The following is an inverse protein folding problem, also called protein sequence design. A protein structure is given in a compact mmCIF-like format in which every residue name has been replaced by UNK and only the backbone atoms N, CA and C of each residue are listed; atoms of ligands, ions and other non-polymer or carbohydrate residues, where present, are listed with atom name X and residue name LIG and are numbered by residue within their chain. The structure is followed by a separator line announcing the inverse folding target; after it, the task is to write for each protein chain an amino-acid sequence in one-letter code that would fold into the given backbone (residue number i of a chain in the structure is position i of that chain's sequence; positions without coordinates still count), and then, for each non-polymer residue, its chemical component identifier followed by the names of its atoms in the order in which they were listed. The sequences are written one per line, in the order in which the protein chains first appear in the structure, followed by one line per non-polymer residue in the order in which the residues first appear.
data_IF_590833746228
#
_entry.id   IF_590833746228
#
_cell.length_a   1.000
_cell.length_b   1.000
_cell.length_c   1.000
_cell.angle_alpha   90.00
_cell.angle_beta   90.00
_cell.angle_gamma   90.00
#
_symmetry.space_group_name_H-M   'P 1'
#
loop_
_entity.id
_entity.type
_entity.pdbx_description
1 polymer ?
#
# COMPACT_ATOMS: atom_id res chain seq x y z
N UNK A 1 4.18 -23.48 17.66
CA UNK A 1 4.74 -24.73 17.81
C UNK A 1 6.25 -24.15 18.29
N UNK A 2 6.77 -25.13 19.74
CA UNK A 2 7.80 -24.29 20.42
C UNK A 2 8.92 -25.42 19.74
N UNK A 3 9.98 -24.48 19.74
CA UNK A 3 11.55 -24.85 19.35
C UNK A 3 11.67 -26.36 19.67
N UNK A 4 11.56 -26.74 21.06
CA UNK A 4 11.75 -28.20 21.57
C UNK A 4 10.93 -29.35 20.92
N UNK A 5 10.10 -28.73 19.91
CA UNK A 5 8.99 -30.30 19.79
C UNK A 5 9.65 -29.91 18.07
N UNK A 6 9.80 -29.06 17.86
CA UNK A 6 11.05 -28.92 15.84
C UNK A 6 12.52 -29.81 16.53
N UNK A 7 13.20 -29.41 17.46
CA UNK A 7 14.74 -30.01 18.06
C UNK A 7 14.15 -31.58 18.06
N UNK A 8 13.23 -31.82 18.83
CA UNK A 8 12.50 -33.26 18.74
C UNK A 8 12.57 -34.21 17.56
N UNK A 9 12.15 -33.43 16.26
CA UNK A 9 11.59 -33.72 15.45
C UNK A 9 12.47 -34.11 14.32
N UNK A 10 13.44 -33.78 14.46
CA UNK A 10 14.82 -33.34 13.65
C UNK A 10 16.05 -34.17 14.50
N UNK A 11 16.06 -34.41 15.70
CA UNK A 11 16.94 -35.33 16.04
C UNK A 11 17.20 -36.47 15.49
N UNK A 12 17.73 -37.03 15.09
CA UNK A 12 18.28 -38.30 14.52
C UNK A 12 17.94 -38.75 13.05
N UNK A 13 17.82 -37.69 12.32
CA UNK A 13 17.44 -37.60 10.80
C UNK A 13 19.25 -37.43 10.06
N UNK A 14 19.68 -38.36 9.16
CA UNK A 14 20.96 -37.54 8.36
C UNK A 14 20.61 -35.97 7.66
N UNK A 15 21.71 -35.24 7.65
CA UNK A 15 21.46 -34.13 7.36
C UNK A 15 20.59 -32.86 8.15
N UNK A 16 20.89 -33.38 9.28
CA UNK A 16 19.96 -31.91 10.44
C UNK A 16 21.15 -31.47 11.38
N UNK A 17 21.96 -31.74 11.43
CA UNK A 17 22.98 -31.35 12.13
C UNK A 17 23.12 -29.68 11.77
N UNK A 18 23.24 -29.31 10.77
CA UNK A 18 24.06 -28.14 10.66
C UNK A 18 22.52 -27.08 10.74
N UNK A 19 21.19 -27.27 10.66
CA UNK A 19 20.03 -27.22 11.12
C UNK A 19 20.04 -26.70 12.84
N UNK A 20 20.37 -28.11 13.03
CA UNK A 20 20.06 -28.01 14.71
C UNK A 20 21.05 -27.16 15.62
N UNK A 21 22.22 -26.87 14.78
CA UNK A 21 23.37 -26.12 15.13
C UNK A 21 23.07 -24.28 14.71
N UNK A 22 22.09 -24.16 13.99
CA UNK A 22 21.71 -22.97 13.29
C UNK A 22 20.73 -22.60 14.11
N UNK A 23 19.72 -23.48 14.53
CA UNK A 23 18.62 -23.56 15.24
C UNK A 23 19.13 -23.01 17.20
N UNK A 24 20.08 -23.71 17.64
CA UNK A 24 20.93 -23.55 18.88
C UNK A 24 21.29 -21.95 18.93
N UNK A 25 22.23 -21.58 17.90
CA UNK A 25 22.76 -20.68 17.78
C UNK A 25 22.00 -19.22 17.68
N UNK A 26 20.52 -19.87 17.40
CA UNK A 26 19.40 -18.48 17.62
C UNK A 26 18.88 -18.49 18.54
N UNK A 27 18.86 -19.89 19.64
CA UNK A 27 18.43 -19.92 20.52
C UNK A 27 19.54 -19.19 22.00
N UNK A 28 20.53 -19.63 21.52
CA UNK A 28 21.39 -18.89 22.48
C UNK A 28 21.42 -17.32 22.64
N UNK A 29 21.67 -16.93 21.01
CA UNK A 29 20.92 -15.22 20.88
C UNK A 29 19.28 -15.09 21.37
N UNK A 30 18.94 -16.50 22.17
CA UNK A 30 17.69 -16.21 22.65
C UNK A 30 17.54 -14.96 23.45
N UNK A 31 16.99 -14.17 22.73
CA UNK A 31 16.57 -12.46 23.44
C UNK A 31 16.35 -12.69 24.98
N UNK A 32 17.88 -11.76 25.45
CA UNK A 32 17.74 -12.33 27.04
C UNK A 32 15.62 -11.89 27.47
N UNK A 33 15.44 -12.25 28.45
CA UNK A 33 14.73 -11.75 29.35
C UNK A 33 14.94 -10.71 30.10
N UNK A 34 16.46 -10.40 30.03
CA UNK A 34 16.93 -9.77 31.10
C UNK A 34 16.35 -8.37 30.71
N UNK A 35 15.70 -7.62 32.15
CA UNK A 35 15.19 -6.45 32.05
C UNK A 35 15.47 -5.50 30.78
N UNK A 36 14.87 -5.32 30.11
CA UNK A 36 14.86 -4.14 29.40
C UNK A 36 15.51 -3.46 29.42
N UNK A 37 16.72 -3.61 29.00
CA UNK A 37 17.70 -2.37 29.36
C UNK A 37 16.92 -1.01 28.75
N UNK A 38 16.75 0.08 29.80
CA UNK A 38 16.10 1.28 30.14
C UNK A 38 17.15 1.87 29.25
N UNK A 39 16.93 2.60 27.35
CA UNK A 39 17.73 3.08 27.36
C UNK A 39 17.58 4.74 27.51
N UNK A 40 18.13 5.60 27.92
CA UNK A 40 17.83 7.06 27.87
C UNK A 40 17.97 7.50 26.43
N UNK A 41 17.34 8.96 26.01
CA UNK A 41 16.99 9.18 25.05
C UNK A 41 18.06 10.15 24.31
N UNK A 42 19.64 10.45 24.93
CA UNK A 42 20.87 10.43 24.62
C UNK A 42 21.59 9.20 24.34
N UNK A 43 21.04 8.02 24.86
CA UNK A 43 22.34 7.26 24.40
C UNK A 43 21.74 6.49 23.18
N UNK A 44 20.13 6.22 23.01
CA UNK A 44 19.25 6.34 21.71
C UNK A 44 20.20 7.13 20.51
N UNK A 45 20.21 8.15 20.84
CA UNK A 45 20.43 9.25 19.88
C UNK A 45 21.81 9.25 19.29
N UNK A 46 22.61 8.48 20.48
CA UNK A 46 24.27 8.23 20.14
C UNK A 46 24.59 6.88 19.06
N UNK A 47 23.51 5.91 19.56
CA UNK A 47 23.56 4.67 19.19
C UNK A 47 23.34 5.48 17.76
N UNK A 48 22.18 5.78 17.21
CA UNK A 48 21.42 6.27 16.20
C UNK A 48 22.54 7.06 15.08
N UNK A 49 23.68 7.75 15.58
CA UNK A 49 24.37 8.21 15.64
C UNK A 49 25.56 7.57 14.73
N UNK A 50 25.80 6.27 15.83
CA UNK A 50 27.21 5.86 15.13
C UNK A 50 26.72 4.88 13.82
N UNK A 51 25.28 4.47 13.88
CA UNK A 51 24.92 3.06 13.43
C UNK A 51 25.11 4.00 11.85
N UNK A 52 24.44 5.61 11.86
CA UNK A 52 24.19 6.05 10.26
C UNK A 52 25.61 6.56 10.09
N UNK A 53 26.82 6.73 10.85
CA UNK A 53 28.10 7.03 10.61
C UNK A 53 29.01 5.59 9.69
N UNK A 54 28.50 4.66 10.32
CA UNK A 54 29.03 3.43 9.81
C UNK A 54 28.44 2.31 8.92
N UNK A 55 27.14 2.76 8.64
CA UNK A 55 26.29 2.26 7.46
C UNK A 55 25.75 3.11 6.62
N UNK A 56 25.38 4.66 7.23
CA UNK A 56 24.44 5.28 6.45
C UNK A 56 23.05 5.14 6.14
N UNK A 57 22.63 4.47 7.02
CA UNK A 57 21.67 4.02 7.14
C UNK A 57 20.92 3.31 8.31
N UNK A 58 19.93 3.90 8.30
CA UNK A 58 19.26 3.45 9.63
C UNK A 58 17.78 3.41 9.90
N UNK A 59 17.17 2.21 10.15
CA UNK A 59 15.88 1.78 9.98
C UNK A 59 15.37 1.80 11.84
N UNK A 60 13.96 1.84 11.48
CA UNK A 60 13.08 2.07 12.86
C UNK A 60 13.31 0.76 13.74
N UNK A 61 13.79 -0.78 13.16
CA UNK A 61 14.50 -1.57 13.72
C UNK A 61 15.54 -1.53 14.61
N UNK A 62 16.34 -0.42 14.61
CA UNK A 62 17.61 -0.65 15.25
C UNK A 62 17.65 0.19 16.55
N UNK A 63 16.28 0.61 16.77
CA UNK A 63 15.79 1.83 17.63
C UNK A 63 14.94 0.82 18.99
N UNK A 64 15.11 1.04 20.26
CA UNK A 64 14.06 0.40 21.09
C UNK A 64 12.88 0.64 21.18
N UNK A 65 11.78 -0.25 20.67
CA UNK A 65 10.69 0.24 20.83
C UNK A 65 9.67 1.28 22.05
N UNK A 66 10.28 1.39 23.17
CA UNK A 66 10.19 1.94 24.37
C UNK A 66 10.35 3.61 23.71
N UNK A 67 11.77 3.44 22.97
CA UNK A 67 12.44 5.00 22.83
C UNK A 67 11.34 5.30 21.74
N UNK A 68 10.62 5.16 20.84
CA UNK A 68 9.73 5.82 20.03
C UNK A 68 8.77 5.73 20.16
N UNK A 69 8.23 6.82 21.64
CA UNK A 69 7.21 7.29 22.35
C UNK A 69 7.79 8.67 22.32
N UNK A 70 9.51 9.04 22.48
CA UNK A 70 10.17 10.85 22.26
C UNK A 70 9.92 10.87 20.98
N UNK A 71 9.46 12.44 21.19
CA UNK A 71 9.35 13.48 20.33
C UNK A 71 10.72 13.60 19.85
N UNK A 72 12.00 14.11 20.38
CA UNK A 72 13.25 14.19 20.64
C UNK A 72 14.23 13.22 19.77
N UNK A 73 13.36 11.71 19.89
CA UNK A 73 13.95 10.63 19.32
C UNK A 73 13.50 10.70 17.64
N UNK A 74 12.34 10.68 17.98
CA UNK A 74 11.88 10.66 16.15
C UNK A 74 12.26 12.23 15.94
N UNK A 75 12.22 13.20 16.34
CA UNK A 75 13.00 14.34 15.41
C UNK A 75 14.29 14.32 14.88
N UNK A 76 15.01 13.42 15.87
CA UNK A 76 16.89 13.07 15.70
C UNK A 76 16.62 12.22 14.81
N UNK A 77 15.59 10.99 14.28
CA UNK A 77 15.57 9.86 13.65
C UNK A 77 15.25 10.33 11.57
N UNK A 78 14.49 11.54 11.85
CA UNK A 78 13.40 11.80 10.77
C UNK A 78 14.94 11.97 9.75
N UNK A 79 15.95 12.84 10.05
CA UNK A 79 16.64 13.46 9.17
C UNK A 79 17.70 12.03 8.62
N UNK A 80 17.80 11.10 8.90
CA UNK A 80 18.53 9.78 8.49
C UNK A 80 17.61 9.08 8.13
N UNK A 81 16.34 8.92 8.27
CA UNK A 81 15.23 7.82 7.77
C UNK A 81 15.47 8.10 6.22
N UNK A 82 15.65 6.87 5.14
CA UNK A 82 15.54 7.03 4.41
C UNK A 82 13.64 7.80 3.62
N UNK A 83 13.05 8.10 2.56
CA UNK A 83 12.46 8.36 1.99
C UNK A 83 10.91 7.80 2.36
N UNK A 84 11.15 6.13 2.28
CA UNK A 84 10.06 5.01 2.28
C UNK A 84 9.80 4.80 3.81
N UNK A 85 10.85 4.84 4.57
CA UNK A 85 11.11 4.77 5.96
C UNK A 85 10.27 5.74 6.85
N UNK A 86 10.55 6.92 6.00
CA UNK A 86 10.15 7.89 6.29
C UNK A 86 8.43 8.47 6.30
N UNK A 87 8.20 7.78 5.30
CA UNK A 87 6.45 7.30 4.81
C UNK A 87 5.76 6.38 5.77
N UNK A 88 6.65 5.55 5.71
CA UNK A 88 5.81 4.17 6.79
C UNK A 88 6.14 4.35 8.06
N UNK A 89 6.84 5.38 9.15
CA UNK A 89 6.78 6.21 10.07
C UNK A 89 5.54 7.19 10.36
N UNK A 90 4.95 7.33 9.59
CA UNK A 90 4.01 8.60 9.98
C UNK A 90 3.11 7.85 10.54
N UNK A 91 2.09 6.51 10.39
CA UNK A 91 1.20 6.12 11.19
C UNK A 91 1.91 5.48 12.87
N UNK A 92 3.22 5.81 12.57
CA UNK A 92 3.99 4.73 14.23
C UNK A 92 3.27 6.00 14.90
N UNK A 93 4.52 7.54 14.41
CA UNK A 93 4.16 8.69 15.00
C UNK A 93 2.94 9.38 15.45
N UNK A 94 1.92 9.04 14.83
CA UNK A 94 0.34 8.85 15.18
C UNK A 94 -0.18 8.49 16.01
N UNK A 95 0.35 7.56 16.16
CA UNK A 95 -0.48 6.20 17.03
C UNK A 95 0.38 6.55 17.93
N UNK A 96 1.59 6.82 18.45
CA UNK A 96 1.74 7.49 19.62
C UNK A 96 1.56 8.67 19.73
N UNK A 97 0.89 9.45 19.14
CA UNK A 97 0.22 10.66 19.36
C UNK A 97 0.91 11.89 19.26
N UNK A 98 2.11 12.28 18.40
CA UNK A 98 3.17 12.47 18.41
C UNK A 98 2.93 13.52 17.40
N UNK A 99 2.17 13.33 16.28
CA UNK A 99 2.02 14.49 15.42
C UNK A 99 0.34 15.16 15.61
N UNK A 100 -0.64 14.82 17.10
CA UNK A 100 -1.53 15.82 17.50
C UNK A 100 -0.94 17.33 17.19
N UNK A 101 -2.28 17.60 17.09
CA UNK A 101 -2.30 19.66 16.71
C UNK A 101 -2.20 19.84 18.28
N UNK A 102 -1.10 20.67 18.93
CA UNK A 102 -0.94 21.17 19.79
C UNK A 102 -1.57 22.57 19.50
N UNK A 103 -2.45 23.12 20.86
CA UNK A 103 -2.88 23.88 20.63
C UNK A 103 -2.11 25.50 21.00
N UNK A 104 -0.51 25.09 21.24
CA UNK A 104 0.30 25.75 21.46
C UNK A 104 1.06 26.08 20.02
N UNK A 105 1.34 25.68 19.27
CA UNK A 105 2.01 25.53 17.84
C UNK A 105 3.29 25.28 17.85
N UNK A 106 3.61 25.11 18.93
CA UNK A 106 4.93 24.66 19.30
C UNK A 106 5.93 23.21 18.88
N UNK A 107 4.59 22.01 18.35
CA UNK A 107 5.37 21.32 18.16
C UNK A 107 6.46 21.02 17.29
N UNK A 108 7.29 20.96 17.60
CA UNK A 108 8.45 20.91 16.22
C UNK A 108 8.42 19.28 15.41
N UNK A 109 8.03 18.68 15.92
CA UNK A 109 7.95 17.09 15.04
C UNK A 109 6.78 16.96 13.84
N UNK A 110 5.84 17.42 14.24
CA UNK A 110 5.13 17.77 12.65
C UNK A 110 5.33 18.63 11.60
N UNK A 111 6.50 19.85 12.20
CA UNK A 111 6.74 20.19 10.94
C UNK A 111 8.35 20.06 10.81
N UNK A 112 9.26 19.25 11.71
CA UNK A 112 10.23 18.89 10.27
C UNK A 112 9.59 17.09 9.92
N UNK A 113 8.25 16.65 10.14
CA UNK A 113 7.97 15.70 9.24
C UNK A 113 7.74 16.07 7.92
N UNK A 114 6.45 17.62 7.90
CA UNK A 114 6.22 17.97 6.73
C UNK A 114 7.77 18.53 6.16
N UNK A 115 8.07 18.79 6.55
CA UNK A 115 9.87 19.41 5.59
C UNK A 115 10.55 17.95 5.48
N UNK A 116 10.83 16.61 5.67
CA UNK A 116 10.91 15.54 5.63
C UNK A 116 10.43 14.77 4.59
N UNK A 117 8.63 15.19 4.87
CA UNK A 117 8.36 14.20 3.22
C UNK A 117 8.20 15.71 2.17
N UNK A 118 8.35 16.40 2.00
CA UNK A 118 8.71 17.45 1.04
C UNK A 118 10.02 17.57 0.60
N UNK A 119 10.83 16.95 1.12
CA UNK A 119 12.54 17.09 0.65
C UNK A 119 12.08 16.12 -0.37
N UNK A 120 13.49 16.96 -1.20
CA UNK A 120 13.63 16.10 -2.61
C UNK A 120 14.00 15.20 -2.67
N UNK A 121 14.61 14.55 -1.84
CA UNK A 121 15.19 12.80 -1.92
C UNK A 121 14.02 11.89 -1.75
N UNK A 122 13.31 12.10 -0.68
CA UNK A 122 12.24 11.53 -0.70
C UNK A 122 11.26 11.85 -1.89
N UNK A 123 10.86 12.92 -2.51
CA UNK A 123 10.16 12.91 -3.69
C UNK A 123 10.97 12.18 -4.52
N UNK A 124 11.92 11.93 -4.86
CA UNK A 124 12.86 11.27 -5.36
C UNK A 124 12.94 9.47 -5.57
N UNK A 125 13.14 9.32 -4.00
CA UNK A 125 13.20 8.18 -3.48
C UNK A 125 12.10 7.13 -4.45
N UNK A 126 12.03 5.66 -4.03
CA UNK A 126 11.11 4.41 -4.79
C UNK A 126 9.89 4.74 -4.16
N UNK A 127 9.50 5.64 -3.23
CA UNK A 127 7.90 5.35 -2.55
C UNK A 127 7.48 5.74 -3.67
N UNK A 128 6.11 5.13 -4.33
CA UNK A 128 4.70 5.05 -5.19
C UNK A 128 3.83 5.97 -4.58
N UNK A 129 3.19 6.37 -5.23
CA UNK A 129 1.66 7.04 -5.24
C UNK A 129 0.78 5.97 -4.22
N UNK A 130 0.96 4.67 -4.09
CA UNK A 130 0.25 3.83 -3.46
C UNK A 130 0.85 3.42 -2.39
N UNK A 131 2.19 4.15 -2.02
CA UNK A 131 2.03 3.60 -0.61
C UNK A 131 2.07 5.13 0.10
N UNK A 132 2.29 6.23 -0.60
CA UNK A 132 1.70 7.52 -0.13
C UNK A 132 0.46 7.71 0.26
N UNK A 133 -0.28 6.91 -0.25
CA UNK A 133 -2.29 7.09 -0.18
C UNK A 133 -2.30 5.84 1.16
N UNK A 134 -1.45 5.43 1.22
CA UNK A 134 -1.80 4.11 2.77
C UNK A 134 -1.37 4.92 3.61
N UNK A 135 -0.32 5.52 3.24
CA UNK A 135 0.48 6.41 4.68
C UNK A 135 -1.09 7.64 5.36
N UNK A 136 -1.21 8.13 4.14
CA UNK A 136 -2.24 9.63 4.31
C UNK A 136 -3.75 8.65 5.09
N UNK A 137 -4.21 7.81 4.27
CA UNK A 137 -5.90 7.03 5.19
C UNK A 137 -4.62 6.49 6.15
N UNK A 138 -4.03 6.26 6.44
CA UNK A 138 -3.65 5.67 7.85
C UNK A 138 -3.42 6.67 9.13
N UNK A 139 -2.85 7.54 8.42
CA UNK A 139 -2.46 8.98 9.17
C UNK A 139 -4.13 9.51 9.91
N UNK A 140 -5.12 9.99 8.59
CA UNK A 140 -6.16 10.58 9.07
C UNK A 140 -7.07 9.22 9.98
N UNK A 141 -6.74 7.54 9.74
CA UNK A 141 -7.76 7.29 11.11
C UNK A 141 -6.77 6.23 12.36
N UNK A 142 -5.78 6.87 12.86
CA UNK A 142 -4.88 5.86 13.52
C UNK A 142 -5.55 5.38 14.28
N UNK A 143 -6.78 5.17 14.96
CA UNK A 143 -7.65 4.40 16.14
C UNK A 143 -8.01 3.16 15.04
N UNK A 144 -7.95 2.64 13.85
CA UNK A 144 -8.34 1.64 13.19
C UNK A 144 -7.34 0.79 12.91
N UNK A 145 -5.86 1.23 13.42
CA UNK A 145 -4.86 0.56 12.78
C UNK A 145 -4.14 0.09 14.21
N UNK A 146 -4.88 0.56 15.69
CA UNK A 146 -4.45 -0.11 16.85
C UNK A 146 -4.97 -1.96 16.88
N UNK A 147 -3.84 -2.37 17.44
CA UNK A 147 -3.83 -3.72 17.62
C UNK A 147 -4.56 -3.75 18.93
N UNK A 148 -4.79 -2.43 20.05
CA UNK A 148 -5.85 -2.62 20.88
C UNK A 148 -7.08 -3.08 20.94
N UNK A 149 -7.72 -2.81 19.75
CA UNK A 149 -9.27 -2.94 19.04
C UNK A 149 -9.21 -4.97 19.21
N UNK A 150 -7.65 -5.67 18.32
CA UNK A 150 -7.77 -6.57 17.95
C UNK A 150 -7.86 -8.13 19.31
N UNK A 151 -7.65 -7.45 20.28
CA UNK A 151 -7.77 -7.81 21.75
C UNK A 151 -9.23 -8.65 22.66
N UNK A 152 -10.65 -8.30 22.24
CA UNK A 152 -11.92 -8.86 22.91
C UNK A 152 -12.35 -10.01 21.52
N UNK A 153 -11.96 -9.92 20.59
CA UNK A 153 -12.63 -11.33 19.85
C UNK A 153 -12.49 -12.78 20.24
N UNK A 154 -11.49 -13.40 20.69
CA UNK A 154 -11.22 -14.79 20.88
C UNK A 154 -11.17 -15.17 22.59
N UNK A 155 -11.76 -14.02 23.43
CA UNK A 155 -11.77 -14.89 24.91
C UNK A 155 -12.95 -15.15 25.63
N UNK A 156 -13.92 -16.09 24.62
CA UNK A 156 -14.99 -16.56 25.43
C UNK A 156 -14.99 -17.62 26.18
N UNK A 157 -13.80 -17.62 27.50
CA UNK A 157 -14.17 -18.90 28.21
C UNK A 157 -13.90 -18.59 29.68
N UNK A 158 -15.15 -18.18 29.93
CA UNK A 158 -15.79 -18.78 31.58
C UNK A 158 -14.10 -17.91 32.74
N UNK A 159 -14.22 -17.02 33.44
CA UNK A 159 -13.83 -16.87 34.73
C UNK A 159 -14.75 -16.19 35.60
N UNK A 160 -15.91 -16.10 36.24
CA UNK A 160 -16.39 -15.05 36.91
C UNK A 160 -15.60 -14.72 38.05
N UNK A 161 -14.94 -13.39 38.00
CA UNK A 161 -15.10 -12.87 38.72
C UNK A 161 -15.19 -11.19 39.00
N UNK A 162 -15.97 -10.53 39.49
CA UNK A 162 -16.21 -8.66 39.16
C UNK A 162 -14.85 -8.10 39.38
N UNK A 163 -14.00 -7.92 38.40
CA UNK A 163 -13.05 -6.76 38.60
C UNK A 163 -14.20 -5.39 38.60
N UNK A 164 -13.90 -4.59 39.61
CA UNK A 164 -14.34 -3.24 39.90
C UNK A 164 -13.94 -2.45 38.15
N UNK A 165 -15.13 -1.45 37.91
CA UNK A 165 -15.16 -1.09 36.86
C UNK A 165 -14.21 -0.16 36.19
N UNK A 166 -12.94 -0.43 36.21
CA UNK A 166 -11.59 0.19 35.31
C UNK A 166 -12.30 1.31 34.21
N UNK A 167 -12.17 2.73 35.23
CA UNK A 167 -12.43 3.96 34.37
C UNK A 167 -11.71 3.31 32.73
N UNK A 168 -12.96 3.30 31.73
CA UNK A 168 -12.31 3.27 30.13
C UNK A 168 -11.66 4.37 30.25
N UNK A 169 -10.50 3.62 29.28
CA UNK A 169 -9.06 4.96 28.80
C UNK A 169 -9.71 6.01 28.10
N UNK A 170 -9.93 7.26 28.30
CA UNK A 170 -10.66 8.11 27.32
C UNK A 170 -9.67 8.46 25.74
N UNK A 171 -10.96 7.43 25.18
CA UNK A 171 -10.27 8.19 23.92
C UNK A 171 -9.73 9.52 23.55
N UNK A 172 -8.28 9.93 23.57
CA UNK A 172 -7.97 10.93 22.87
C UNK A 172 -8.28 11.18 21.42
N UNK A 173 -9.15 11.98 21.15
CA UNK A 173 -9.61 12.74 19.81
C UNK A 173 -8.16 12.97 18.99
N UNK A 174 -7.55 12.06 18.38
CA UNK A 174 -6.48 12.52 17.96
C UNK A 174 -6.95 13.81 16.75
N UNK A 175 -6.62 15.36 17.05
CA UNK A 175 -7.04 16.43 15.58
C UNK A 175 -5.62 15.87 15.04
N UNK A 176 -6.50 15.70 13.44
CA UNK A 176 -5.22 15.39 12.28
C UNK A 176 -4.45 17.08 12.54
N UNK A 177 -3.26 16.42 12.13
CA UNK A 177 -2.87 17.76 11.49
C UNK A 177 -2.58 18.01 9.85
N UNK A 178 -2.94 19.12 9.67
CA UNK A 178 -3.85 19.36 8.14
C UNK A 178 -2.04 19.21 7.17
N UNK A 179 -1.41 20.08 8.06
CA UNK A 179 0.17 20.42 7.13
C UNK A 179 0.40 18.93 6.95
N UNK A 180 0.23 18.01 7.71
CA UNK A 180 1.06 16.58 7.05
C UNK A 180 0.08 16.10 6.46
N UNK A 181 -1.25 16.17 6.38
CA UNK A 181 -2.15 15.75 5.04
C UNK A 181 -2.04 16.42 3.99
N UNK A 182 -1.40 17.69 3.96
CA UNK A 182 -1.10 18.61 2.73
C UNK A 182 0.35 18.15 2.20
N UNK A 183 1.03 17.69 3.03
CA UNK A 183 2.08 17.38 2.62
C UNK A 183 1.91 16.16 2.04
N UNK A 184 1.47 14.85 2.72
CA UNK A 184 1.48 13.51 1.85
C UNK A 184 0.41 13.95 0.41
N UNK A 185 -0.73 14.60 0.37
CA UNK A 185 -0.96 14.62 -0.88
C UNK A 185 0.26 15.06 -2.13
N UNK A 186 1.02 16.34 -1.78
CA UNK A 186 2.07 16.79 -2.27
C UNK A 186 2.90 16.14 -2.68
N UNK A 187 3.34 14.70 -1.79
CA UNK A 187 4.32 13.44 -2.09
C UNK A 187 3.36 12.76 -2.95
N UNK A 188 1.86 12.08 -2.86
CA UNK A 188 1.48 11.32 -3.78
C UNK A 188 1.54 12.00 -5.41
N UNK A 189 1.60 13.30 -5.41
CA UNK A 189 1.79 13.84 -6.74
C UNK A 189 3.29 14.04 -7.31
N UNK A 190 4.06 13.96 -5.87
CA UNK A 190 5.48 14.28 -6.78
C UNK A 190 6.12 12.89 -6.86
N UNK A 191 6.24 11.57 -6.29
CA UNK A 191 6.14 10.39 -6.22
C UNK A 191 5.82 9.93 -7.53
N UNK A 192 4.79 10.26 -8.51
CA UNK A 192 4.18 9.91 -9.59
C UNK A 192 5.28 10.43 -10.37
N UNK A 193 6.57 11.34 -10.73
CA UNK A 193 7.40 11.67 -11.47
C UNK A 193 8.78 10.71 -11.60
N UNK A 194 8.31 9.94 -10.39
CA UNK A 194 9.65 8.84 -10.46
C UNK A 194 9.38 7.93 -11.09
N UNK A 195 8.06 7.69 -11.88
CA UNK A 195 7.87 6.28 -12.68
C UNK A 195 8.57 6.42 -13.72
N UNK A 196 9.50 5.86 -14.25
CA UNK A 196 10.47 5.67 -15.84
C UNK A 196 8.69 5.40 -16.48
N UNK A 197 8.87 6.05 -17.81
CA UNK A 197 7.75 6.16 -19.33
C UNK A 197 7.65 4.51 -19.26
N UNK A 198 6.66 4.07 -19.72
CA UNK A 198 6.70 3.17 -20.52
C UNK A 198 6.65 3.54 -22.38
N UNK A 199 7.21 2.18 -22.64
CA UNK A 199 7.65 2.23 -23.71
C UNK A 199 6.11 1.70 -24.90
N UNK A 200 5.40 1.28 -24.50
CA UNK A 200 4.03 0.72 -24.80
C UNK A 200 2.64 0.99 -24.75
N UNK A 201 2.27 1.37 -25.82
CA UNK A 201 0.49 1.29 -25.82
C UNK A 201 -0.33 0.92 -24.88
N UNK A 202 -0.81 1.74 -23.98
CA UNK A 202 -1.53 0.92 -22.71
C UNK A 202 -3.14 1.65 -22.62
N UNK A 203 -4.11 0.83 -22.77
CA UNK A 203 -5.06 1.04 -22.15
C UNK A 203 -6.21 0.56 -20.68
N UNK A 204 -6.17 1.96 -20.20
CA UNK A 204 -6.68 1.59 -18.47
C UNK A 204 -8.36 2.03 -18.67
N UNK A 205 -9.00 0.73 -18.20
CA UNK A 205 -10.40 0.86 -18.45
C UNK A 205 -10.67 1.10 -16.89
N UNK A 206 -11.88 1.58 -16.18
CA UNK A 206 -12.00 1.61 -15.03
C UNK A 206 -13.56 1.41 -14.99
N UNK A 207 -14.10 0.40 -14.18
CA UNK A 207 -14.88 0.54 -13.17
C UNK A 207 -15.74 2.10 -12.37
N UNK A 208 -16.43 2.69 -13.22
CA UNK A 208 -17.08 3.50 -12.38
C UNK A 208 -18.01 3.78 -11.79
N UNK A 209 -18.33 2.82 -11.77
CA UNK A 209 -20.20 2.13 -10.93
C UNK A 209 -20.26 2.85 -9.44
N UNK A 210 -21.14 3.47 -8.80
CA UNK A 210 -21.59 3.64 -7.53
C UNK A 210 -20.56 3.07 -6.52
N UNK A 211 -20.24 1.50 -6.47
CA UNK A 211 -19.90 0.44 -5.35
C UNK A 211 -18.27 0.80 -5.37
N UNK A 212 -17.79 1.18 -6.27
CA UNK A 212 -16.10 1.68 -6.14
C UNK A 212 -16.30 2.86 -5.66
N UNK A 213 -17.07 3.79 -5.11
CA UNK A 213 -16.97 5.08 -4.09
C UNK A 213 -17.02 4.61 -2.46
N UNK A 214 -17.94 3.71 -2.50
CA UNK A 214 -18.15 3.40 -1.06
C UNK A 214 -17.55 1.68 -1.00
N UNK A 215 -17.10 1.10 -1.79
CA UNK A 215 -16.28 -0.51 -1.67
C UNK A 215 -14.70 0.21 -0.79
N UNK A 216 -14.12 -0.49 -0.16
CA UNK A 216 -12.81 -0.33 0.78
C UNK A 216 -12.01 -1.85 -0.14
N UNK A 217 -10.90 -1.36 -0.67
CA UNK A 217 -10.03 -2.06 -1.13
C UNK A 217 -8.92 -2.38 -0.90
N UNK A 218 -8.72 -1.57 0.37
CA UNK A 218 -7.15 -2.03 1.52
C UNK A 218 -7.80 -1.73 2.18
N UNK A 219 -7.56 -2.80 3.49
CA UNK A 219 -7.82 -2.57 4.53
C UNK A 219 -6.65 -2.91 5.48
N UNK A 220 -5.50 -2.08 5.76
CA UNK A 220 -4.41 -2.11 6.59
C UNK A 220 -4.73 -2.23 8.03
N UNK A 221 -5.81 -2.72 8.48
CA UNK A 221 -6.45 -3.58 9.61
C UNK A 221 -7.24 -4.86 9.56
N UNK A 222 -6.07 -6.01 9.65
CA UNK A 222 -7.36 -7.45 9.55
C UNK A 222 -8.97 -7.13 9.81
N UNK A 223 -9.58 -6.00 10.60
CA UNK A 223 -10.91 -6.11 11.01
C UNK A 223 -11.91 -5.35 9.85
N UNK A 224 -11.24 -5.06 8.94
CA UNK A 224 -11.74 -5.12 7.27
C UNK A 224 -12.38 -3.91 7.27
N UNK A 225 -12.81 -2.87 8.16
CA UNK A 225 -12.94 -1.47 7.68
C UNK A 225 -11.64 -0.69 6.80
N UNK A 226 -11.75 -0.87 5.67
CA UNK A 226 -11.07 -0.79 4.51
C UNK A 226 -11.03 1.37 4.05
N UNK A 227 -9.95 1.19 3.84
CA UNK A 227 -10.22 3.09 4.17
C UNK A 227 -9.61 3.80 2.59
N UNK A 228 -9.12 2.98 2.22
CA UNK A 228 -8.76 3.07 0.33
C UNK A 228 -10.24 2.89 -0.14
N UNK A 229 -11.15 3.58 -1.18
CA UNK A 229 -12.20 3.43 -1.37
C UNK A 229 -12.05 2.57 -2.94
N UNK A 230 -12.93 1.92 -3.72
CA UNK A 230 -12.11 1.52 -4.79
C UNK A 230 -11.81 2.24 -5.89
N UNK A 231 -12.73 3.73 -6.24
CA UNK A 231 -12.44 5.11 -6.84
C UNK A 231 -10.56 5.49 -6.32
N UNK A 232 -10.18 5.62 -5.16
CA UNK A 232 -8.82 5.80 -4.89
C UNK A 232 -7.95 4.78 -5.14
N UNK A 233 -7.83 3.56 -4.79
CA UNK A 233 -7.53 2.47 -5.53
C UNK A 233 -7.21 2.31 -6.85
N UNK A 234 -7.95 2.53 -7.45
CA UNK A 234 -8.32 2.74 -9.24
C UNK A 234 -7.18 4.09 -9.79
N UNK A 235 -7.59 5.37 -8.91
CA UNK A 235 -7.35 6.34 -9.56
C UNK A 235 -5.62 6.31 -9.45
N UNK A 236 -4.99 6.04 -8.43
CA UNK A 236 -3.79 5.70 -7.45
C UNK A 236 -3.11 4.55 -8.86
N UNK A 237 -3.19 3.65 -9.36
CA UNK A 237 -3.48 2.64 -10.60
C UNK A 237 -2.93 3.73 -11.42
N UNK A 238 -4.14 4.17 -11.84
CA UNK A 238 -4.15 4.91 -13.27
C UNK A 238 -3.07 6.04 -12.86
N UNK A 239 -2.77 7.08 -12.10
CA UNK A 239 -1.99 7.89 -11.80
C UNK A 239 -0.54 7.31 -11.79
N UNK A 240 0.04 6.05 -11.73
CA UNK A 240 1.42 5.61 -11.38
C UNK A 240 1.18 4.86 -13.01
N UNK A 241 0.46 4.23 -13.86
CA UNK A 241 0.73 3.67 -14.93
C UNK A 241 0.68 5.07 -16.12
N UNK A 242 0.21 6.28 -16.03
CA UNK A 242 0.41 7.58 -16.71
C UNK A 242 1.66 8.22 -16.60
N UNK A 243 1.76 8.46 -15.19
CA UNK A 243 3.02 9.28 -14.99
C UNK A 243 4.15 8.75 -15.34
N UNK A 244 5.16 9.47 -15.68
CA UNK A 244 5.86 9.14 -16.40
C UNK A 244 6.11 10.60 -18.10
N UNK A 245 4.89 10.58 -18.40
CA UNK A 245 5.09 11.69 -19.29
C UNK A 245 4.28 11.16 -20.41
N UNK A 246 4.72 11.86 -21.60
CA UNK A 246 4.24 11.44 -23.22
C UNK A 246 4.85 10.96 -24.18
N UNK A 247 5.20 9.55 -23.92
CA UNK A 247 5.35 8.42 -25.22
C UNK A 247 5.15 7.29 -24.34
N UNK A 248 4.32 6.20 -25.22
CA UNK A 248 3.19 5.96 -25.95
C UNK A 248 1.89 6.64 -25.11
N UNK A 249 1.22 7.02 -25.83
CA UNK A 249 -0.32 6.83 -25.42
C UNK A 249 -0.81 6.34 -24.39
N UNK A 250 -0.97 6.65 -23.75
CA UNK A 250 -1.90 6.10 -21.91
C UNK A 250 -3.17 6.56 -22.29
N UNK A 251 -4.76 5.51 -22.82
CA UNK A 251 -5.70 5.92 -22.61
C UNK A 251 -6.44 5.83 -21.16
N UNK A 252 -6.97 6.35 -20.62
CA UNK A 252 -8.02 6.34 -19.67
C UNK A 252 -9.15 6.40 -20.00
N UNK A 253 -10.06 5.16 -19.49
CA UNK A 253 -11.33 5.14 -20.09
C UNK A 253 -12.26 4.50 -18.85
N UNK A 254 -13.53 4.80 -19.40
CA UNK A 254 -14.45 4.13 -18.14
C UNK A 254 -15.59 3.54 -18.75
N UNK A 255 -16.20 2.92 -18.20
CA UNK A 255 -17.11 1.98 -18.71
C UNK A 255 -18.15 2.70 -18.37
N UNK A 256 -19.32 3.55 -19.58
CA UNK A 256 -20.22 4.30 -19.96
C UNK A 256 -21.53 3.89 -20.19
N UNK A 257 -22.53 4.09 -20.13
CA UNK A 257 -23.79 3.51 -20.44
C UNK A 257 -23.45 3.45 -22.01
N UNK A 258 -22.95 3.95 -22.74
CA UNK A 258 -22.82 3.76 -24.28
C UNK A 258 -21.70 2.77 -24.70
N UNK A 259 -21.07 1.83 -23.84
CA UNK A 259 -19.48 1.57 -23.85
C UNK A 259 -18.45 1.76 -23.00
N UNK A 260 -17.76 2.49 -23.39
CA UNK A 260 -16.26 2.99 -23.05
C UNK A 260 -16.39 4.63 -23.67
N UNK A 261 -16.08 5.01 -22.51
CA UNK A 261 -15.32 6.51 -22.90
C UNK A 261 -14.29 7.00 -22.05
N UNK A 262 -14.11 7.78 -23.19
CA UNK A 262 -12.31 8.32 -22.78
C UNK A 262 -12.53 9.25 -21.58
N UNK A 263 -12.15 9.40 -20.49
CA UNK A 263 -11.42 10.04 -19.48
C UNK A 263 -10.17 10.87 -19.28
N UNK A 264 -10.05 12.29 -19.48
CA UNK A 264 -9.19 13.29 -20.15
C UNK A 264 -8.41 12.92 -18.67
N UNK A 265 -6.83 12.40 -18.70
CA UNK A 265 -5.76 12.78 -17.74
C UNK A 265 -4.83 13.93 -18.13
N UNK A 266 -5.34 14.91 -17.68
CA UNK A 266 -3.95 15.58 -17.95
C UNK A 266 -2.70 15.74 -17.43
N UNK A 267 -1.80 16.24 -17.72
CA UNK A 267 -0.28 16.40 -16.53
C UNK A 267 -0.91 17.18 -15.63
N UNK A 268 -0.41 16.96 -14.26
CA UNK A 268 -0.25 17.25 -13.47
C UNK A 268 -1.71 16.98 -12.69
N UNK A 269 -2.81 16.25 -12.96
CA UNK A 269 -4.00 16.14 -12.46
C UNK A 269 -3.65 15.26 -11.08
N UNK A 270 -4.62 16.16 -10.26
CA UNK A 270 -4.52 15.53 -8.61
C UNK A 270 -5.36 14.13 -8.71
N UNK A 271 -5.02 13.29 -7.71
CA UNK A 271 -5.87 12.16 -7.04
C UNK A 271 -6.86 12.82 -7.14
N UNK A 272 -7.55 13.79 -6.29
CA UNK A 272 -8.72 14.17 -5.93
C UNK A 272 -9.65 14.42 -7.22
N UNK A 273 -9.01 15.08 -8.34
CA UNK A 273 -9.48 15.45 -9.17
C UNK A 273 -9.93 14.38 -10.22
N UNK A 274 -8.61 13.44 -10.16
CA UNK A 274 -9.16 12.10 -10.98
C UNK A 274 -10.65 11.23 -10.47
N UNK A 275 -10.43 11.50 -9.15
CA UNK A 275 -11.54 10.20 -8.75
C UNK A 275 -12.80 11.09 -8.65
N UNK A 276 -12.95 12.73 -8.67
CA UNK A 276 -13.89 13.35 -9.04
C UNK A 276 -14.60 12.88 -10.76
N UNK A 277 -13.59 13.40 -11.61
CA UNK A 277 -13.60 12.65 -13.28
C UNK A 277 -14.65 11.71 -12.83
N UNK A 278 -14.13 10.46 -12.33
CA UNK A 278 -14.74 9.02 -12.04
C UNK A 278 -16.18 8.86 -11.52
N UNK A 279 -16.57 9.84 -10.97
CA UNK A 279 -17.36 10.14 -10.05
C UNK A 279 -19.05 10.63 -11.12
N UNK A 280 -18.40 11.66 -12.16
CA UNK A 280 -18.67 12.74 -12.85
C UNK A 280 -18.90 11.57 -14.49
N UNK A 281 -19.07 10.46 -14.23
CA UNK A 281 -18.29 9.90 -15.41
C UNK A 281 -19.99 9.14 -15.53
N UNK A 282 -20.77 9.14 -16.70
CA UNK A 282 -22.15 8.37 -16.93
C UNK A 282 -21.76 6.35 -16.66
N UNK A 283 -21.94 6.08 -15.89
CA UNK A 283 -22.22 4.52 -15.41
C UNK A 283 -22.60 3.72 -16.66
N UNK A 284 -21.76 2.99 -16.69
CA UNK A 284 -21.95 1.69 -17.65
C UNK A 284 -21.73 0.11 -16.74
N UNK A 285 -22.21 -0.44 -17.89
CA UNK A 285 -21.79 -2.15 -17.43
C UNK A 285 -20.40 -2.25 -17.46
N UNK A 286 -19.99 -2.82 -16.88
CA UNK A 286 -18.44 -3.30 -17.14
C UNK A 286 -18.14 -4.51 -18.23
N UNK A 287 -17.92 -4.30 -19.46
CA UNK A 287 -17.77 -5.25 -20.22
C UNK A 287 -16.12 -5.33 -21.04
N UNK A 288 -15.47 -6.08 -20.63
CA UNK A 288 -14.07 -6.52 -21.13
C UNK A 288 -14.33 -6.49 -22.38
N UNK A 289 -15.16 -7.08 -23.30
CA UNK A 289 -15.43 -7.12 -24.44
C UNK A 289 -15.37 -5.83 -25.64
N UNK A 290 -16.03 -4.98 -24.70
CA UNK A 290 -15.82 -3.02 -25.38
C UNK A 290 -14.47 -2.91 -25.04
N UNK A 291 -14.08 -3.13 -23.81
CA UNK A 291 -12.72 -2.39 -23.62
C UNK A 291 -11.72 -3.13 -24.83
N UNK A 292 -11.45 -4.46 -25.16
CA UNK A 292 -10.75 -4.96 -25.69
C UNK A 292 -11.12 -4.60 -27.00
N UNK A 293 -11.95 -4.47 -27.42
CA UNK A 293 -12.33 -3.69 -29.35
C UNK A 293 -11.96 -2.66 -29.57
N UNK A 294 -12.66 -1.64 -28.15
CA UNK A 294 -12.02 -0.15 -28.59
C UNK A 294 -10.16 -0.10 -28.31
N UNK A 295 -9.76 -1.42 -27.74
CA UNK A 295 -8.21 -1.29 -27.68
C UNK A 295 -7.34 -1.61 -29.08
N UNK A 296 -7.92 -2.92 -29.68
CA UNK A 296 -8.14 -3.13 -30.92
C UNK A 296 -7.91 -2.23 -31.83
N UNK A 297 -9.27 -1.30 -32.17
CA UNK A 297 -9.26 -0.48 -33.26
C UNK A 297 -8.14 0.62 -32.94
N UNK A 298 -7.82 0.97 -31.82
CA UNK A 298 -6.99 1.76 -31.45
C UNK A 298 -5.64 1.12 -31.36
N UNK A 299 -5.01 -0.19 -31.90
CA UNK A 299 -3.99 -0.77 -31.49
C UNK A 299 -3.21 -1.03 -30.53
N UNK A 300 -3.98 -0.58 -29.71
CA UNK A 300 -3.19 -0.86 -27.54
C UNK A 300 -2.93 -2.43 -27.75
N UNK A 301 -1.06 -1.85 -26.75
CA UNK A 301 -0.83 -3.12 -26.98
C UNK A 301 -0.97 -3.97 -25.24
N UNK A 302 -1.31 -3.15 -24.33
CA UNK A 302 -2.00 -3.91 -22.92
C UNK A 302 -3.44 -3.01 -22.54
N UNK A 303 -4.26 -3.54 -22.24
CA UNK A 303 -5.34 -3.51 -22.05
C UNK A 303 -5.32 -3.80 -20.15
N UNK A 304 -5.46 -2.75 -19.55
CA UNK A 304 -6.23 -3.04 -17.88
C UNK A 304 -7.19 -2.77 -17.73
N UNK A 305 -7.82 -3.77 -17.75
CA UNK A 305 -9.45 -3.30 -16.85
C UNK A 305 -9.13 -3.44 -15.53
N UNK A 306 -10.05 -2.30 -14.13
CA UNK A 306 -9.49 -2.21 -13.08
C UNK A 306 -11.13 -2.10 -12.61
N UNK A 307 -12.07 -3.10 -12.17
CA UNK A 307 -12.96 -3.12 -11.24
C UNK A 307 -13.14 -3.64 -9.70
N UNK A 308 -13.96 -3.32 -8.97
CA UNK A 308 -13.91 -3.61 -7.58
C UNK A 308 -13.84 -5.44 -7.55
N UNK A 309 -14.92 -6.12 -8.16
CA UNK A 309 -15.06 -7.24 -7.71
C UNK A 309 -14.79 -7.90 -8.99
N UNK A 310 -14.03 -9.59 -9.23
CA UNK A 310 -14.26 -10.21 -10.25
C UNK A 310 -15.01 -11.16 -9.67
N UNK A 311 -15.46 -12.19 -10.29
CA UNK A 311 -16.01 -13.75 -10.18
C UNK A 311 -15.32 -14.68 -11.53
N UNK A 312 -15.19 -15.44 -11.36
CA UNK A 312 -14.98 -17.43 -12.25
C UNK A 312 -15.16 -17.18 -13.48
N UNK A 313 -16.23 -16.45 -14.41
CA UNK A 313 -17.10 -16.23 -14.73
C UNK A 313 -16.67 -15.14 -16.36
N UNK A 314 -16.85 -13.81 -15.25
CA UNK A 314 -16.09 -12.91 -15.86
C UNK A 314 -14.36 -13.41 -16.13
N UNK A 315 -13.95 -13.62 -15.41
CA UNK A 315 -12.18 -14.07 -16.09
C UNK A 315 -12.35 -15.23 -17.17
N UNK A 316 -13.29 -16.47 -17.09
CA UNK A 316 -13.13 -16.66 -18.14
C UNK A 316 -13.54 -16.85 -19.17
N UNK A 317 -14.79 -15.84 -19.59
CA UNK A 317 -15.10 -14.78 -20.52
C UNK A 317 -14.08 -14.13 -21.25
N UNK A 318 -13.18 -12.97 -20.34
CA UNK A 318 -12.25 -12.33 -20.78
C UNK A 318 -10.96 -12.67 -21.16
N UNK A 319 -10.70 -14.19 -20.99
CA UNK A 319 -9.37 -15.18 -21.54
C UNK A 319 -10.15 -15.59 -22.62
N UNK A 320 -10.95 -15.94 -22.80
CA UNK A 320 -11.84 -16.33 -23.95
C UNK A 320 -11.84 -15.74 -25.18
N UNK A 321 -12.43 -13.53 -24.92
CA UNK A 321 -12.25 -12.94 -25.61
C UNK A 321 -11.08 -12.73 -26.13
N UNK A 322 -10.14 -12.51 -25.17
CA UNK A 322 -8.74 -12.06 -25.23
C UNK A 322 -8.09 -12.65 -26.44
N UNK A 323 -8.31 -14.16 -26.06
CA UNK A 323 -8.02 -15.65 -27.13
C UNK A 323 -8.47 -15.11 -28.74
N UNK A 324 -9.65 -15.23 -28.92
CA UNK A 324 -10.39 -15.08 -30.05
C UNK A 324 -10.09 -13.65 -30.92
N UNK A 325 -9.87 -12.30 -30.15
CA UNK A 325 -9.31 -11.38 -30.74
C UNK A 325 -7.94 -11.59 -31.13
N UNK A 326 -6.61 -12.21 -30.27
CA UNK A 326 -5.55 -12.04 -30.65
C UNK A 326 -5.40 -13.18 -32.12
N UNK A 327 -6.83 -14.25 -32.11
CA UNK A 327 -6.25 -15.39 -32.85
C UNK A 327 -7.10 -14.82 -34.53
N UNK A 328 -8.15 -13.88 -34.30
CA UNK A 328 -8.88 -13.52 -35.57
C UNK A 328 -7.79 -11.98 -36.06
N UNK A 329 -7.37 -11.45 -35.34
CA UNK A 329 -6.25 -10.37 -36.05
C UNK A 329 -4.92 -10.74 -36.12
N UNK A 330 -4.44 -11.80 -35.65
CA UNK A 330 -3.01 -12.44 -35.90
C UNK A 330 -2.27 -11.14 -34.89
N UNK A 331 -2.66 -10.78 -33.44
CA UNK A 331 -2.48 -10.07 -32.26
C UNK A 331 -1.95 -10.60 -31.32
N UNK A 332 -0.73 -9.55 -30.68
CA UNK A 332 -0.48 -10.38 -29.26
C UNK A 332 -0.79 -9.62 -27.83
N UNK A 333 -2.17 -8.37 -28.36
CA UNK A 333 -2.77 -7.82 -26.93
C UNK A 333 -2.84 -8.98 -25.99
N UNK A 334 -1.97 -7.87 -24.86
CA UNK A 334 -2.16 -8.34 -23.40
C UNK A 334 -3.68 -7.73 -22.61
N UNK A 335 -4.20 -8.47 -21.84
CA UNK A 335 -5.12 -8.23 -20.49
C UNK A 335 -4.49 -8.08 -19.39
N UNK A 336 -4.72 -7.40 -18.56
CA UNK A 336 -4.91 -7.46 -17.11
C UNK A 336 -6.11 -7.03 -16.46
N UNK A 337 -6.42 -8.31 -15.93
CA UNK A 337 -8.17 -7.76 -15.03
C UNK A 337 -7.10 -7.16 -13.69
N UNK A 338 -7.83 -6.74 -13.38
CA UNK A 338 -7.51 -6.13 -11.76
C UNK A 338 -8.75 -5.97 -10.82
N UNK A 339 -9.13 -6.77 -10.07
CA UNK A 339 -9.89 -7.27 -8.90
C UNK A 339 -9.68 -6.71 -7.33
N UNK A 340 -10.07 -5.02 -7.32
CA UNK A 340 -9.23 -4.15 -6.38
C UNK A 340 -9.65 -5.12 -4.59
N UNK A 341 -11.10 -5.36 -4.57
CA UNK A 341 -11.49 -6.07 -3.26
C UNK A 341 -11.45 -7.78 -3.63
N UNK A 342 -11.31 -8.11 -4.47
CA UNK A 342 -11.21 -9.86 -4.67
C UNK A 342 -10.03 -10.52 -4.16
N UNK A 343 -10.30 -11.43 -3.27
CA UNK A 343 -9.46 -12.08 -2.27
C UNK A 343 -8.81 -13.19 -3.07
N UNK A 344 -9.99 -14.29 -3.48
CA UNK A 344 -9.42 -15.63 -3.98
C UNK A 344 -10.13 -16.06 -5.24
N UNK A 345 -9.73 -16.31 -6.41
CA UNK A 345 -9.81 -16.48 -7.49
C UNK A 345 -8.80 -17.59 -7.87
N UNK A 346 -9.50 -18.71 -9.21
CA UNK A 346 -8.11 -19.39 -9.35
C UNK A 346 -8.48 -19.12 -11.10
N UNK A 347 -7.08 -18.71 -11.83
CA UNK A 347 -6.76 -18.90 -13.62
C UNK A 347 -5.84 -19.61 -13.69
N UNK A 348 -6.29 -20.50 -15.18
CA UNK A 348 -5.34 -20.62 -15.48
C UNK A 348 -4.36 -19.56 -16.30
N UNK A 349 -3.10 -19.74 -15.53
CA UNK A 349 -1.86 -18.88 -16.65
C UNK A 349 -1.69 -18.67 -17.74
N UNK A 350 -2.07 -17.88 -18.69
CA UNK A 350 -1.67 -17.69 -20.16
C UNK A 350 -0.68 -16.53 -20.18
N UNK A 351 0.38 -16.66 -21.20
CA UNK A 351 1.11 -15.57 -21.63
C UNK A 351 1.07 -14.17 -21.50
N UNK A 352 -0.58 -14.00 -21.83
CA UNK A 352 -1.06 -12.94 -22.63
C UNK A 352 -2.51 -12.18 -21.62
N UNK A 353 -2.21 -12.92 -20.71
CA UNK A 353 -3.20 -12.60 -19.26
C UNK A 353 -2.58 -12.27 -18.16
N UNK A 354 -3.19 -11.57 -17.37
CA UNK A 354 -2.47 -11.25 -15.87
C UNK A 354 -3.72 -10.94 -15.21
N UNK A 355 -4.44 -11.39 -13.80
CA UNK A 355 -4.94 -11.56 -13.03
C UNK A 355 -4.36 -10.73 -11.62
N UNK A 356 -4.88 -10.19 -11.35
CA UNK A 356 -4.05 -8.83 -10.27
C UNK A 356 -5.58 -9.45 -8.94
N UNK A 357 -5.44 -9.81 -8.00
CA UNK A 357 -6.02 -9.82 -7.04
C UNK A 357 -6.00 -8.59 -5.79
N UNK A 358 -6.80 -7.88 -5.33
CA UNK A 358 -6.71 -7.27 -4.13
C UNK A 358 -5.74 -5.89 -4.45
N UNK A 359 -5.95 -5.20 -3.49
CA UNK A 359 -5.07 -3.74 -3.75
C UNK A 359 -4.21 -3.68 -2.82
N UNK A 360 -2.87 -3.92 -2.96
CA UNK A 360 -1.50 -3.56 -1.79
C UNK A 360 -0.63 -2.44 -2.74
N UNK A 361 0.38 -2.31 -2.27
CA UNK A 361 1.38 -1.32 -2.33
C UNK A 361 2.24 -1.45 -3.57
N UNK A 362 2.13 -2.97 -4.21
CA UNK A 362 2.70 -3.07 -5.31
C UNK A 362 1.94 -3.64 -6.44
N UNK A 363 1.23 -3.49 -6.15
CA UNK A 363 -0.14 -3.70 -7.26
C UNK A 363 -0.06 -3.01 -8.83
N UNK A 364 0.14 -1.60 -8.64
CA UNK A 364 0.99 -0.70 -9.18
C UNK A 364 2.17 -1.42 -10.58
N UNK A 365 2.83 -1.83 -9.87
CA UNK A 365 4.13 -2.14 -9.98
C UNK A 365 3.98 -3.45 -10.69
N UNK A 366 3.25 -4.37 -10.28
CA UNK A 366 3.20 -5.31 -11.16
C UNK A 366 2.57 -5.59 -12.34
N UNK A 367 1.28 -4.66 -12.20
CA UNK A 367 0.70 -4.31 -13.37
C UNK A 367 1.76 -3.62 -14.55
N UNK A 368 2.43 -2.76 -14.04
CA UNK A 368 3.83 -1.92 -15.38
C UNK A 368 4.68 -2.99 -15.58
N UNK A 369 5.06 -4.10 -14.40
CA UNK A 369 6.15 -5.02 -14.55
C UNK A 369 5.76 -5.91 -15.89
N UNK A 370 4.16 -6.61 -15.89
CA UNK A 370 4.22 -7.24 -17.03
C UNK A 370 3.67 -6.22 -18.32
N UNK A 371 3.19 -5.15 -18.27
CA UNK A 371 3.40 -4.15 -19.41
C UNK A 371 4.48 -4.30 -20.43
N UNK A 372 5.41 -4.33 -19.20
CA UNK A 372 6.71 -4.25 -19.68
C UNK A 372 7.60 -5.24 -20.14
N UNK A 373 6.89 -6.59 -19.78
CA UNK A 373 7.24 -7.75 -20.69
C UNK A 373 8.65 -8.24 -18.94
N UNK A 374 8.78 -7.91 -18.00
CA UNK A 374 9.41 -8.13 -17.23
C UNK A 374 9.91 -9.30 -16.74
N UNK A 375 8.29 -10.29 -17.10
CA UNK A 375 8.00 -11.78 -16.87
C UNK A 375 7.11 -12.11 -17.33
#
# INVERSE_FOLDING_TARGET
MGLDKTVQEYTGKDNTSELLELMQVLDKDGHPKDKEQQWDVDQVINKVNKLHEVYNEVTLDDVPSQSLKSTEVWSHMLDKLDGESAVASVNRMAKAGLLSQSADNTNVLPNKLVDRLTHSDVASSPVTPAVALMALHAYEHPSRFSSEACGKVYEKKSCKSPRAPTKAPLKKSTKVNQSVVDALHKLIAGSSKNIEKTAKKLAIVVDVRGYMSTSHVWTGNPEGKGEVTGHEGAAVIVLTLTSGGTCPVVNTLAFSGTGVAEVPVTEGITLLQLVEKFKETVIGEVSVDAALNWAQEKNMETVVVITHKLDQQAISAAAQSLKQINDKNNTQMRLVLCGLGTKHLHTQRTENFLLVLGFDQRTPSIIRAYHERLF
#
